data_IF_587729161630
#
_entry.id   IF_587729161630
#
_cell.length_a   1.000
_cell.length_b   1.000
_cell.length_c   1.000
_cell.angle_alpha   90.00
_cell.angle_beta   90.00
_cell.angle_gamma   90.00
#
_symmetry.space_group_name_H-M   'P 1'
#
loop_
_entity.id
_entity.type
_entity.pdbx_description
1 polymer ?
#
# COMPACT_ATOMS: atom_id res chain seq x y z
N UNK A 1 -0.81 -5.18 -6.97
CA UNK A 1 0.27 -4.69 -7.86
C UNK A 1 0.81 -5.62 -7.50
N UNK A 2 1.60 -5.94 -6.42
CA UNK A 2 2.92 -7.22 -5.96
C UNK A 2 1.93 -8.64 -6.07
N UNK A 3 0.73 -9.07 -5.97
CA UNK A 3 0.40 -9.66 -5.73
C UNK A 3 0.39 -10.22 -7.82
N UNK A 4 -0.28 -9.21 -8.56
CA UNK A 4 -0.21 -9.85 -9.87
C UNK A 4 0.89 -9.54 -10.38
N UNK A 5 2.23 -8.56 -9.56
CA UNK A 5 3.38 -9.00 -10.53
C UNK A 5 4.05 -10.38 -10.30
N UNK A 6 3.41 -10.78 -9.18
CA UNK A 6 4.26 -12.21 -8.89
C UNK A 6 3.70 -13.30 -9.43
N UNK A 7 2.53 -12.91 -9.43
CA UNK A 7 1.82 -14.13 -10.20
C UNK A 7 2.06 -13.78 -11.93
N UNK A 8 2.24 -12.67 -12.56
CA UNK A 8 3.22 -12.71 -14.03
C UNK A 8 3.99 -13.30 -13.91
N UNK A 9 5.46 -13.14 -13.08
CA UNK A 9 6.37 -13.42 -13.03
C UNK A 9 6.37 -15.25 -12.60
N UNK A 10 5.28 -15.80 -12.94
CA UNK A 10 5.35 -17.06 -12.31
C UNK A 10 4.80 -17.89 -11.31
N UNK A 11 4.54 -16.79 -10.60
CA UNK A 11 4.92 -17.50 -8.88
C UNK A 11 3.31 -18.46 -8.60
N UNK A 12 3.26 -19.30 -7.99
CA UNK A 12 1.66 -20.02 -7.40
C UNK A 12 0.97 -18.72 -6.75
N UNK A 13 -0.30 -18.44 -7.61
CA UNK A 13 -1.33 -17.54 -6.75
C UNK A 13 -1.45 -17.60 -4.95
N UNK A 14 -1.58 -18.96 -4.67
CA UNK A 14 -1.80 -18.69 -3.18
C UNK A 14 -0.41 -19.12 -2.59
N UNK A 15 0.30 -19.10 -3.13
CA UNK A 15 2.16 -19.12 -2.43
C UNK A 15 1.69 -17.60 -2.14
N UNK A 16 1.83 -16.46 -3.19
CA UNK A 16 1.96 -14.84 -3.15
C UNK A 16 0.95 -14.57 -2.40
N UNK A 17 -0.30 -14.67 -2.70
CA UNK A 17 -1.16 -14.33 -1.49
C UNK A 17 -0.75 -14.24 0.24
N UNK A 18 -0.25 -16.10 0.18
CA UNK A 18 0.35 -15.99 1.64
C UNK A 18 1.09 -15.16 2.08
N UNK A 19 2.18 -15.30 0.78
CA UNK A 19 3.68 -14.09 1.38
C UNK A 19 3.44 -13.07 1.35
N UNK A 20 2.67 -12.23 0.87
CA UNK A 20 2.43 -10.49 0.75
C UNK A 20 1.55 -10.44 2.30
N UNK A 21 0.43 -11.48 2.69
CA UNK A 21 -0.79 -10.93 3.50
C UNK A 21 0.20 -11.19 5.03
N UNK A 22 0.69 -12.46 4.99
CA UNK A 22 1.42 -12.79 6.43
C UNK A 22 3.07 -11.82 6.26
N UNK A 23 3.74 -11.91 5.36
CA UNK A 23 4.89 -11.16 5.01
C UNK A 23 4.47 -9.56 5.71
N UNK A 24 3.64 -8.71 5.39
CA UNK A 24 3.25 -7.58 5.43
C UNK A 24 3.02 -7.64 7.14
N UNK A 25 1.98 -8.44 7.48
CA UNK A 25 1.85 -8.35 9.14
C UNK A 25 3.13 -9.10 9.88
N UNK A 26 4.01 -9.50 9.41
CA UNK A 26 5.37 -9.95 10.32
C UNK A 26 6.05 -8.81 10.25
N UNK A 27 6.40 -8.13 8.94
CA UNK A 27 7.21 -7.23 9.01
C UNK A 27 7.08 -5.71 9.88
N UNK A 28 5.14 -5.71 9.94
CA UNK A 28 4.69 -4.15 10.45
C UNK A 28 4.72 -4.68 12.23
N UNK A 29 4.67 -5.80 11.99
CA UNK A 29 4.75 -6.14 14.24
C UNK A 29 5.86 -5.85 14.78
N UNK A 30 6.47 -6.57 13.82
CA UNK A 30 8.35 -5.89 14.42
C UNK A 30 8.81 -4.24 14.33
N UNK A 31 8.10 -3.52 13.14
CA UNK A 31 7.67 -2.37 13.18
C UNK A 31 6.89 -1.53 14.61
N UNK A 32 5.86 -1.96 15.08
CA UNK A 32 4.89 -1.72 15.97
C UNK A 32 5.60 -1.73 16.73
N UNK A 33 6.15 -2.46 17.72
CA UNK A 33 7.00 -3.01 18.89
C UNK A 33 8.23 -2.30 18.91
N UNK A 34 9.23 -2.48 18.02
CA UNK A 34 10.53 -1.92 17.81
C UNK A 34 11.28 -0.65 16.92
N UNK A 35 10.39 0.02 16.03
CA UNK A 35 10.39 0.95 15.45
C UNK A 35 10.90 0.45 13.89
N UNK A 36 11.63 1.20 13.10
CA UNK A 36 12.76 0.98 12.04
C UNK A 36 13.44 -0.26 12.21
N UNK A 37 13.70 -0.01 12.99
CA UNK A 37 15.49 -0.60 13.58
C UNK A 37 15.17 -2.14 13.80
N UNK A 38 13.72 -2.42 14.79
CA UNK A 38 13.57 -3.91 15.05
C UNK A 38 13.09 -4.62 13.35
N UNK A 39 12.34 -3.72 13.25
CA UNK A 39 11.77 -3.98 11.41
C UNK A 39 12.90 -4.67 10.42
N UNK A 40 14.46 -3.65 10.59
CA UNK A 40 14.89 -3.97 9.85
C UNK A 40 15.94 -5.09 9.65
N UNK A 41 16.25 -5.35 11.36
CA UNK A 41 16.75 -6.06 12.03
C UNK A 41 15.72 -7.80 11.83
N UNK A 42 14.69 -8.04 10.98
CA UNK A 42 14.15 -8.73 10.44
C UNK A 42 14.57 -9.11 8.68
N UNK A 43 15.23 -8.62 8.23
CA UNK A 43 15.67 -8.64 6.79
C UNK A 43 17.26 -8.91 6.99
N UNK A 44 17.42 -9.91 5.72
CA UNK A 44 19.29 -10.16 5.77
C UNK A 44 19.94 -9.17 5.55
N UNK A 45 21.05 -8.92 5.34
CA UNK A 45 22.01 -7.97 5.39
C UNK A 45 21.96 -7.22 3.68
N UNK A 46 21.76 -7.93 3.14
CA UNK A 46 21.85 -7.48 1.65
C UNK A 46 20.15 -7.38 1.07
N UNK A 47 19.18 -7.71 2.19
CA UNK A 47 17.85 -7.28 2.09
C UNK A 47 18.03 -5.56 2.29
N UNK A 48 17.92 -5.26 3.56
CA UNK A 48 18.19 -4.25 4.36
C UNK A 48 18.89 -2.70 3.25
N UNK A 49 20.18 -3.52 2.45
CA UNK A 49 20.57 -2.46 1.85
C UNK A 49 19.60 -2.09 0.59
N UNK A 50 18.78 -3.10 0.18
CA UNK A 50 17.70 -3.01 -0.92
C UNK A 50 16.84 -1.98 -0.68
N UNK A 51 16.07 -2.71 0.71
CA UNK A 51 15.37 -1.68 1.26
C UNK A 51 15.26 -0.29 1.30
N UNK A 52 16.71 -0.24 2.17
CA UNK A 52 16.56 1.18 1.67
C UNK A 52 17.08 2.16 0.62
N UNK A 53 17.71 1.62 -0.30
CA UNK A 53 18.03 2.14 -1.69
C UNK A 53 16.64 1.99 -2.50
N UNK A 54 15.49 1.46 -1.92
CA UNK A 54 14.17 1.41 -2.61
C UNK A 54 13.01 2.32 -1.80
N UNK A 55 13.64 2.41 -0.67
CA UNK A 55 12.97 3.66 -0.09
C UNK A 55 13.40 4.90 -0.17
N UNK A 56 14.62 5.33 -0.94
CA UNK A 56 15.03 6.27 -0.98
C UNK A 56 14.79 7.40 -2.40
N UNK A 57 14.48 6.14 -3.20
CA UNK A 57 13.80 5.92 -4.76
C UNK A 57 12.26 6.27 -4.55
N UNK A 58 11.61 5.49 -3.60
CA UNK A 58 10.37 5.92 -3.52
C UNK A 58 9.90 7.39 -2.93
N UNK A 59 10.45 7.71 -2.24
CA UNK A 59 10.42 8.75 -1.65
C UNK A 59 10.16 9.75 -2.57
N UNK A 60 11.37 10.27 -3.36
CA UNK A 60 11.63 10.92 -4.92
C UNK A 60 10.66 10.73 -5.66
N UNK A 61 9.75 9.89 -6.22
CA UNK A 61 8.72 9.29 -6.86
C UNK A 61 7.81 9.66 -6.66
N UNK A 62 7.01 9.29 -5.25
CA UNK A 62 5.92 9.72 -4.39
C UNK A 62 5.76 11.20 -3.91
N UNK A 63 7.07 11.92 -3.53
CA UNK A 63 6.46 13.31 -2.86
C UNK A 63 5.73 14.21 -3.75
N UNK A 64 5.47 14.29 -5.32
CA UNK A 64 4.60 15.11 -5.73
C UNK A 64 2.81 14.60 -5.51
N UNK A 65 3.09 13.15 -5.68
CA UNK A 65 1.76 12.37 -4.89
C UNK A 65 1.45 12.74 -3.68
N UNK A 66 2.16 12.73 -2.26
CA UNK A 66 2.07 12.90 -1.16
C UNK A 66 1.36 14.75 -0.89
N UNK A 67 2.56 15.49 -1.79
CA UNK A 67 2.18 16.85 -1.76
C UNK A 67 0.68 17.22 -2.36
N UNK A 68 0.17 16.79 -3.38
CA UNK A 68 -1.33 16.83 -3.91
C UNK A 68 -2.49 16.41 -2.65
N UNK A 69 -2.32 15.18 -2.75
CA UNK A 69 -2.89 14.70 -1.37
C UNK A 69 -2.82 15.89 -0.38
N UNK A 70 -2.06 16.02 0.33
CA UNK A 70 -1.74 17.01 1.23
C UNK A 70 -2.65 18.50 0.84
N UNK A 71 -2.59 18.98 -0.20
CA UNK A 71 -3.16 20.02 -0.54
C UNK A 71 -4.48 20.25 -0.83
N UNK A 72 -4.51 18.55 -1.41
CA UNK A 72 -6.56 18.50 -1.26
C UNK A 72 -7.00 18.06 0.25
N UNK A 73 -6.21 17.67 0.75
CA UNK A 73 -6.91 17.71 1.97
C UNK A 73 -6.51 18.92 3.19
N UNK A 74 -6.40 19.45 2.68
CA UNK A 74 -6.15 21.01 3.55
C UNK A 74 -7.07 22.27 2.95
N UNK A 75 -6.75 22.16 1.36
CA UNK A 75 -7.88 23.26 0.89
C UNK A 75 -9.20 22.61 0.54
N UNK A 76 -9.76 21.56 1.10
CA UNK A 76 -11.13 20.89 1.61
C UNK A 76 -11.74 20.50 0.40
N UNK A 77 -10.62 20.57 -0.67
CA UNK A 77 -11.51 19.30 -2.04
C UNK A 77 -11.35 18.18 -2.25
N UNK A 78 -10.77 17.32 -0.89
CA UNK A 78 -10.77 16.12 -0.36
C UNK A 78 -12.30 15.75 0.03
N UNK A 79 -12.34 16.73 0.82
CA UNK A 79 -14.18 16.39 1.88
C UNK A 79 -15.05 16.78 1.00
N UNK A 80 -14.59 17.77 0.65
CA UNK A 80 -15.90 18.38 -0.70
C UNK A 80 -16.10 16.98 -1.88
N UNK A 81 -15.17 16.52 -1.72
CA UNK A 81 -15.43 15.13 -3.04
C UNK A 81 -15.85 14.54 -2.33
N UNK A 82 -15.77 13.99 -1.29
CA UNK A 82 -16.41 12.65 -0.31
C UNK A 82 -17.58 13.01 0.21
N UNK A 83 -18.03 14.56 0.41
CA UNK A 83 -19.23 14.86 0.84
C UNK A 83 -20.48 15.05 -0.59
N UNK A 84 -19.77 15.41 -1.82
CA UNK A 84 -20.52 15.02 -3.15
C UNK A 84 -20.84 13.52 -3.48
N UNK A 85 -20.22 13.30 -3.26
CA UNK A 85 -20.24 11.72 -3.18
C UNK A 85 -21.27 11.05 -2.13
N UNK A 86 -21.85 11.43 -1.08
CA UNK A 86 -22.06 10.98 -0.20
C UNK A 86 -23.39 11.45 -0.45
N UNK A 87 -23.93 12.55 -0.88
CA UNK A 87 -25.23 13.00 -1.20
C UNK A 87 -25.72 12.63 -2.65
N UNK A 88 -24.38 11.54 -3.60
CA UNK A 88 -24.82 10.89 -4.84
C UNK A 88 -25.13 9.39 -4.19
N UNK A 89 -25.53 9.20 -2.79
CA UNK A 89 -25.73 7.44 -2.37
C UNK A 89 -24.52 7.11 -2.42
N UNK A 90 -23.05 7.63 -2.16
CA UNK A 90 -22.23 6.59 -2.15
C UNK A 90 -21.65 5.94 -3.32
N UNK A 91 -22.08 6.76 -4.39
CA UNK A 91 -22.26 5.95 -5.76
C UNK A 91 -20.45 5.38 -6.35
N UNK A 92 -19.49 6.26 -5.83
CA UNK A 92 -18.36 6.01 -6.22
C UNK A 92 -17.37 4.91 -5.08
N UNK A 93 -17.73 5.51 -4.07
CA UNK A 93 -17.22 4.21 -3.41
C UNK A 93 -17.91 3.00 -3.48
N UNK A 94 -19.16 3.05 -3.39
CA UNK A 94 -19.83 1.44 -3.55
C UNK A 94 -19.20 0.91 -4.78
N UNK A 95 -18.90 1.72 -5.76
CA UNK A 95 -18.57 1.23 -7.10
C UNK A 95 -16.76 0.41 -6.87
N UNK A 96 -15.80 1.14 -6.12
CA UNK A 96 -14.57 1.42 -5.55
C UNK A 96 -14.63 -0.11 -4.84
N UNK A 97 -15.39 -0.84 -3.87
CA UNK A 97 -15.67 -1.58 -3.32
C UNK A 97 -15.84 -3.31 -4.05
N UNK A 98 -17.33 -2.74 -5.08
CA UNK A 98 -17.53 -3.75 -6.37
C UNK A 98 -16.61 -4.62 -7.08
N UNK A 99 -15.42 -3.68 -7.52
CA UNK A 99 -14.22 -3.37 -8.40
C UNK A 99 -12.97 -4.11 -7.12
N UNK A 100 -12.87 -3.53 -6.59
CA UNK A 100 -11.70 -4.30 -5.22
C UNK A 100 -12.39 -5.66 -5.17
N UNK A 101 -13.69 -6.33 -4.65
CA UNK A 101 -14.01 -7.29 -4.17
C UNK A 101 -14.28 -8.47 -4.93
N UNK A 102 -13.81 -7.71 -6.72
CA UNK A 102 -13.51 -8.59 -7.66
C UNK A 102 -11.98 -9.14 -8.50
N UNK A 103 -11.13 -8.30 -7.54
CA UNK A 103 -9.52 -8.64 -7.67
C UNK A 103 -9.33 -9.97 -7.37
N UNK A 104 -8.40 -10.32 -7.98
CA UNK A 104 -7.93 -11.91 -8.03
C UNK A 104 -7.23 -12.06 -6.26
N UNK A 105 -6.97 -10.93 -5.58
CA UNK A 105 -5.97 -10.96 -4.23
C UNK A 105 -6.97 -10.57 -3.09
N UNK A 106 -8.18 -10.19 -3.24
CA UNK A 106 -9.33 -10.24 -2.52
C UNK A 106 -10.53 -11.44 -2.40
#
# INVERSE_FOLDING_TARGET
>A
LCFDKLVEEGTDPAYAEKLIQFGWETITEALKQGGITLMMDRLSNPAKLRAYALSEQLKEIMAPLFQKHMDDIISGEFSSGMMADWANDDKKLLTWREETGKTAFE
#
